data_IF_122232848061
#
_entry.id   IF_122232848061
#
_cell.length_a   1.000
_cell.length_b   1.000
_cell.length_c   1.000
_cell.angle_alpha   90.00
_cell.angle_beta   90.00
_cell.angle_gamma   90.00
#
_symmetry.space_group_name_H-M   'P 1'
#
loop_
_entity.id
_entity.type
_entity.pdbx_description
1 polymer ?
#
# COMPACT_ATOMS: atom_id res chain seq x y z
N UNK A 1 55.75 -0.13 -13.94
CA UNK A 1 54.74 -0.23 -13.19
C UNK A 1 54.19 0.46 -12.73
N UNK A 2 52.62 0.84 -13.20
CA UNK A 2 51.62 2.00 -13.26
C UNK A 2 50.51 1.95 -13.91
N UNK A 3 50.02 0.33 -14.94
CA UNK A 3 49.14 0.90 -15.65
C UNK A 3 47.87 -0.75 -15.42
N UNK A 4 48.35 -1.12 -14.27
CA UNK A 4 47.16 -2.36 -14.57
C UNK A 4 46.18 -1.96 -13.11
N UNK A 5 45.49 -1.10 -12.68
CA UNK A 5 44.72 -1.01 -11.50
C UNK A 5 43.50 0.21 -12.37
N UNK A 6 42.93 -0.32 -12.86
CA UNK A 6 41.81 0.92 -13.87
C UNK A 6 40.73 -0.34 -14.37
N UNK A 7 41.14 -1.92 -14.22
CA UNK A 7 39.89 -3.16 -14.53
C UNK A 7 39.38 -3.94 -14.29
N UNK A 8 39.24 -3.19 -12.62
CA UNK A 8 38.53 -3.98 -11.75
C UNK A 8 37.35 -3.72 -10.87
N UNK A 9 37.10 -2.20 -11.16
CA UNK A 9 36.08 -1.31 -10.45
C UNK A 9 34.89 -1.03 -11.04
N UNK A 10 34.36 -1.67 -12.32
CA UNK A 10 33.01 -1.52 -12.92
C UNK A 10 32.03 -3.12 -12.86
N UNK A 11 32.56 -3.58 -11.55
CA UNK A 11 31.13 -4.76 -11.38
C UNK A 11 30.62 -4.78 -9.85
N UNK A 12 30.29 -3.62 -9.52
CA UNK A 12 29.99 -3.51 -7.95
C UNK A 12 28.94 -2.05 -8.29
N UNK A 13 28.16 -2.32 -8.56
CA UNK A 13 26.86 -1.46 -8.22
C UNK A 13 25.66 -1.76 -9.09
N UNK A 14 24.71 -2.67 -9.17
CA UNK A 14 23.74 -2.89 -9.40
C UNK A 14 22.96 -3.79 -8.31
N UNK A 15 22.19 -3.11 -6.91
CA UNK A 15 21.17 -3.88 -6.60
C UNK A 15 20.13 -3.64 -7.79
N UNK A 16 19.89 -4.58 -8.66
CA UNK A 16 18.53 -4.15 -9.09
C UNK A 16 17.24 -4.58 -8.26
N UNK A 17 17.45 -3.77 -7.23
CA UNK A 17 16.10 -3.66 -6.68
C UNK A 17 15.09 -3.11 -7.59
N UNK A 18 14.48 -4.34 -8.26
CA UNK A 18 13.13 -4.21 -9.23
C UNK A 18 12.54 -3.05 -9.24
N UNK A 19 12.83 -1.97 -9.98
CA UNK A 19 12.60 -0.44 -9.50
C UNK A 19 10.28 -0.89 -9.96
N UNK A 20 9.64 -0.92 -9.15
CA UNK A 20 8.05 -1.38 -9.27
C UNK A 20 8.15 0.08 -9.90
N UNK A 21 7.52 0.13 -10.94
CA UNK A 21 6.77 1.36 -11.82
C UNK A 21 5.61 1.37 -10.85
N UNK A 22 5.14 1.00 -10.02
CA UNK A 22 4.09 1.22 -9.38
C UNK A 22 4.86 1.61 -7.65
N UNK A 23 4.53 3.24 -7.48
CA UNK A 23 4.99 3.59 -6.11
C UNK A 23 4.07 2.99 -5.16
N UNK A 24 5.00 2.83 -3.99
CA UNK A 24 4.77 1.88 -2.72
C UNK A 24 3.75 3.05 -2.39
N UNK A 25 2.81 2.33 -1.94
CA UNK A 25 1.91 3.14 -0.92
C UNK A 25 2.06 4.24 0.16
N UNK A 26 2.90 3.80 0.96
CA UNK A 26 3.97 5.16 1.35
C UNK A 26 4.29 6.23 0.68
N UNK A 27 4.56 6.09 -0.56
CA UNK A 27 5.14 7.28 -1.57
C UNK A 27 3.64 7.77 -1.94
N UNK A 28 2.84 7.29 -2.46
CA UNK A 28 1.67 7.87 -2.91
C UNK A 28 0.73 8.68 -1.15
N UNK A 29 0.99 8.17 0.00
CA UNK A 29 0.18 9.17 0.88
C UNK A 29 1.15 10.37 1.01
N UNK A 30 2.62 10.14 1.06
CA UNK A 30 3.52 11.22 0.78
C UNK A 30 3.17 12.26 0.20
N UNK A 31 3.18 11.72 -1.38
CA UNK A 31 3.20 12.31 -2.77
C UNK A 31 1.51 13.06 -2.65
N UNK A 32 0.35 12.90 -2.19
CA UNK A 32 -1.36 13.50 -2.00
C UNK A 32 -1.02 14.50 -0.67
N UNK A 33 -0.39 14.62 0.76
CA UNK A 33 -0.49 14.80 2.03
C UNK A 33 1.32 15.67 2.68
N UNK A 34 2.36 15.35 1.71
CA UNK A 34 3.54 15.88 2.13
C UNK A 34 3.73 15.91 3.53
N UNK A 35 3.10 14.33 4.29
CA UNK A 35 3.55 13.89 5.31
C UNK A 35 3.67 12.46 5.31
N UNK A 36 4.32 12.10 6.28
CA UNK A 36 3.98 10.48 6.75
C UNK A 36 2.97 10.42 6.92
N UNK A 37 2.31 8.75 6.87
CA UNK A 37 1.41 8.54 7.46
C UNK A 37 1.17 8.58 8.78
N UNK A 38 2.47 8.30 9.24
CA UNK A 38 2.46 7.98 11.10
C UNK A 38 2.18 9.20 12.07
N UNK A 39 2.65 10.64 10.51
CA UNK A 39 2.61 12.09 11.42
C UNK A 39 1.08 12.43 11.37
N UNK A 40 0.72 11.63 10.13
CA UNK A 40 -1.00 12.07 9.98
C UNK A 40 -2.15 11.06 10.85
N UNK A 41 -1.89 9.89 11.41
CA UNK A 41 -1.97 9.34 12.01
C UNK A 41 -2.30 10.04 13.94
N UNK A 42 -1.22 10.45 14.20
CA UNK A 42 -0.78 10.84 15.44
C UNK A 42 -1.28 11.94 15.44
N UNK A 43 -1.40 13.49 14.36
CA UNK A 43 -1.89 14.91 14.33
C UNK A 43 -3.70 14.20 14.66
N UNK A 44 -4.20 13.39 13.73
CA UNK A 44 -5.29 13.28 13.32
C UNK A 44 -5.84 12.30 14.52
N UNK A 45 -5.19 11.64 15.36
CA UNK A 45 -6.04 11.25 16.64
C UNK A 45 -5.88 11.94 17.76
N UNK A 46 -4.70 12.43 17.91
CA UNK A 46 -4.56 13.59 19.03
C UNK A 46 -5.01 13.09 20.22
N UNK A 47 -4.45 11.82 20.76
CA UNK A 47 -4.38 11.36 21.97
C UNK A 47 -3.70 12.04 23.37
N UNK A 48 -3.84 11.55 24.09
CA UNK A 48 -3.21 12.08 25.62
C UNK A 48 -2.24 11.08 25.61
N UNK A 49 -1.04 11.00 26.61
CA UNK A 49 0.00 10.24 26.64
C UNK A 49 -0.15 8.65 27.05
N UNK A 50 -1.24 8.54 27.90
CA UNK A 50 -1.79 6.98 28.17
C UNK A 50 -1.70 6.92 27.30
N UNK A 51 -3.12 7.21 26.56
CA UNK A 51 -3.69 6.73 25.53
C UNK A 51 -2.42 6.31 24.13
N UNK A 52 -1.61 7.45 24.08
CA UNK A 52 -0.57 7.43 23.12
C UNK A 52 0.17 5.74 23.00
N UNK A 53 0.13 5.73 24.19
CA UNK A 53 1.31 5.04 24.53
C UNK A 53 0.71 3.52 24.46
N UNK A 54 -0.94 3.14 24.87
CA UNK A 54 -1.64 2.08 24.51
C UNK A 54 -1.67 2.00 23.05
N UNK A 55 -1.70 2.96 22.53
CA UNK A 55 -2.26 2.72 21.21
C UNK A 55 -1.04 2.58 19.88
N UNK A 56 0.29 3.17 20.39
CA UNK A 56 1.29 3.12 19.50
C UNK A 56 1.60 1.40 19.25
N UNK A 57 1.62 0.97 20.72
CA UNK A 57 2.04 -0.60 20.52
C UNK A 57 1.16 -1.11 19.48
N UNK A 58 0.19 -1.10 19.38
CA UNK A 58 -1.26 -1.75 18.48
C UNK A 58 -1.45 -0.95 16.88
N UNK A 59 -0.93 -0.31 17.24
CA UNK A 59 -0.49 0.72 15.59
C UNK A 59 1.11 -0.09 14.48
N UNK A 60 1.90 0.06 15.75
CA UNK A 60 2.58 -0.88 15.26
C UNK A 60 2.87 -2.01 14.76
N UNK A 61 2.13 -2.96 15.27
CA UNK A 61 2.13 -4.18 15.10
C UNK A 61 1.18 -4.20 13.60
N UNK A 62 -0.17 -3.58 13.90
CA UNK A 62 -0.92 -3.12 12.70
C UNK A 62 0.01 -2.91 11.30
N UNK A 63 1.06 -1.57 11.47
CA UNK A 63 1.50 -1.45 9.95
C UNK A 63 2.58 -2.55 9.43
N UNK A 64 2.61 -2.92 10.67
CA UNK A 64 3.78 -4.06 10.08
C UNK A 64 2.75 -4.90 9.00
N UNK A 65 2.13 -5.61 9.43
CA UNK A 65 1.03 -6.81 8.44
C UNK A 65 0.34 -6.18 7.13
N UNK A 66 0.18 -4.76 7.66
CA UNK A 66 -0.15 -3.30 6.89
C UNK A 66 0.54 -3.60 5.57
N UNK A 67 1.56 -3.13 6.03
CA UNK A 67 2.83 -3.01 4.87
C UNK A 67 2.99 -4.49 3.97
N UNK A 68 3.18 -5.79 4.66
CA UNK A 68 3.10 -6.81 3.84
C UNK A 68 1.90 -7.42 2.94
N UNK A 69 0.72 -6.77 3.42
CA UNK A 69 -0.41 -6.63 2.38
C UNK A 69 -0.25 -5.73 1.15
N UNK A 70 0.48 -4.53 1.78
CA UNK A 70 -0.14 -3.57 0.59
C UNK A 70 1.35 -4.27 -0.30
N UNK A 71 2.65 -4.75 -0.12
CA UNK A 71 3.51 -5.18 -1.01
C UNK A 71 3.23 -6.37 -1.78
N UNK A 72 2.13 -7.32 -1.30
CA UNK A 72 0.63 -8.40 -2.19
C UNK A 72 0.34 -7.59 -3.20
N UNK A 73 0.01 -6.53 -2.82
CA UNK A 73 -1.24 -5.14 -4.08
C UNK A 73 0.02 -4.75 -5.08
N UNK A 74 1.08 -4.17 -4.68
CA UNK A 74 2.03 -3.92 -5.68
C UNK A 74 2.16 -5.29 -6.41
N UNK A 75 2.36 -6.45 -6.12
CA UNK A 75 3.61 -7.57 -7.09
C UNK A 75 1.99 -7.69 -7.90
N UNK A 76 0.71 -8.10 -7.19
CA UNK A 76 -0.27 -8.50 -8.22
C UNK A 76 -0.59 -7.54 -9.39
N UNK A 77 -0.33 -6.19 -9.34
CA UNK A 77 -0.54 -4.93 -9.77
C UNK A 77 0.80 -5.25 -10.87
N UNK A 78 2.05 -5.01 -10.47
CA UNK A 78 3.00 -5.20 -11.24
C UNK A 78 2.75 -6.89 -12.56
N UNK A 79 2.12 -8.10 -11.99
CA UNK A 79 2.13 -9.11 -12.69
C UNK A 79 0.62 -8.71 -13.79
N UNK A 80 -0.19 -8.20 -13.30
CA UNK A 80 -1.41 -7.69 -14.32
C UNK A 80 -0.76 -6.58 -15.47
N UNK A 81 0.08 -5.58 -15.32
CA UNK A 81 0.89 -4.58 -16.34
C UNK A 81 2.14 -6.23 -16.80
N UNK A 82 2.69 -6.77 -16.49
CA UNK A 82 3.33 -7.82 -17.32
C UNK A 82 2.60 -8.34 -18.16
N UNK A 83 1.37 -8.84 -18.11
CA UNK A 83 0.87 -9.71 -18.50
C UNK A 83 -0.38 -9.60 -19.01
N UNK A 84 -0.44 -7.48 -19.17
CA UNK A 84 -1.77 -7.40 -19.54
C UNK A 84 -1.83 -7.38 -21.53
N UNK A 85 -0.99 -7.12 -22.02
CA UNK A 85 -0.69 -7.42 -23.63
C UNK A 85 -1.42 -9.16 -24.12
N UNK A 86 -1.17 -10.07 -23.10
CA UNK A 86 -1.24 -11.26 -23.44
C UNK A 86 -1.98 -11.56 -22.46
N UNK A 87 -2.81 -11.25 -21.58
CA UNK A 87 -4.12 -11.61 -20.56
C UNK A 87 -4.92 -12.72 -21.04
N UNK A 88 -4.98 -13.81 -20.70
CA UNK A 88 -5.90 -14.78 -20.99
C UNK A 88 -6.97 -14.76 -19.93
N UNK A 89 -7.94 -15.46 -19.80
CA UNK A 89 -9.27 -16.32 -19.10
C UNK A 89 -8.20 -16.57 -17.92
N UNK A 90 -7.38 -17.50 -17.93
CA UNK A 90 -6.99 -18.07 -16.75
C UNK A 90 -5.97 -17.24 -15.57
N UNK A 91 -5.45 -16.78 -16.07
CA UNK A 91 -4.27 -15.84 -15.61
C UNK A 91 -5.29 -14.50 -14.81
N UNK A 92 -6.41 -13.99 -15.84
CA UNK A 92 -7.48 -13.08 -15.64
C UNK A 92 -7.49 -13.24 -13.81
N UNK A 93 -8.62 -14.68 -13.95
CA UNK A 93 -9.18 -15.51 -12.79
C UNK A 93 -8.69 -15.80 -11.50
N UNK A 94 -7.02 -15.95 -11.67
CA UNK A 94 -5.93 -15.93 -11.02
C UNK A 94 -5.47 -14.14 -10.31
N UNK A 95 -5.31 -13.20 -11.18
CA UNK A 95 -5.07 -12.17 -10.57
C UNK A 95 -6.28 -11.89 -9.61
N UNK A 96 -7.16 -11.91 -10.47
CA UNK A 96 -8.83 -11.52 -9.77
C UNK A 96 -9.15 -12.21 -8.41
N UNK A 97 -8.55 -13.47 -8.22
CA UNK A 97 -9.14 -14.27 -6.47
C UNK A 97 -7.54 -13.29 -5.72
N UNK A 98 -6.30 -13.50 -6.35
CA UNK A 98 -5.72 -12.84 -5.37
C UNK A 98 -5.69 -11.32 -4.92
N UNK A 99 -6.26 -10.80 -5.97
CA UNK A 99 -6.46 -9.42 -5.60
C UNK A 99 -7.45 -9.27 -4.45
N UNK A 100 -8.90 -10.12 -4.59
CA UNK A 100 -10.38 -10.03 -3.85
C UNK A 100 -9.79 -10.68 -2.52
N UNK A 101 -8.33 -11.65 -2.53
CA UNK A 101 -8.42 -12.39 -1.40
C UNK A 101 -7.24 -11.35 -0.44
N UNK A 102 -6.56 -10.61 -1.12
CA UNK A 102 -5.60 -9.29 -0.57
C UNK A 102 -6.74 -8.57 0.13
N UNK A 103 -7.80 -8.25 -0.59
CA UNK A 103 -8.81 -7.28 0.14
C UNK A 103 -9.35 -7.74 0.95
N UNK A 104 -9.79 -8.79 1.02
CA UNK A 104 -10.17 -9.29 2.21
C UNK A 104 -9.67 -9.23 3.78
N UNK A 105 -8.09 -9.73 3.27
CA UNK A 105 -7.08 -10.04 4.34
C UNK A 105 -7.04 -8.85 4.72
N UNK A 106 -6.88 -7.44 4.30
CA UNK A 106 -7.08 -6.14 4.47
C UNK A 106 -8.27 -5.69 5.45
N UNK A 107 -9.24 -5.88 5.30
CA UNK A 107 -10.38 -5.40 5.91
C UNK A 107 -9.75 -6.78 7.10
N UNK A 108 -9.81 -7.59 7.29
CA UNK A 108 -10.40 -8.52 8.40
C UNK A 108 -8.63 -8.34 9.62
N UNK A 109 -7.54 -7.68 8.80
CA UNK A 109 -6.87 -6.76 9.42
C UNK A 109 -7.12 -5.49 10.42
N UNK A 110 -7.98 -4.87 9.33
CA UNK A 110 -8.31 -3.41 9.77
C UNK A 110 -9.39 -3.87 11.21
N UNK A 111 -10.14 -5.11 11.21
CA UNK A 111 -11.03 -5.52 12.09
C UNK A 111 -10.81 -5.76 13.37
N UNK A 112 -9.75 -6.52 13.23
CA UNK A 112 -9.14 -7.32 14.49
C UNK A 112 -8.54 -6.50 14.75
N UNK A 113 -7.62 -5.26 14.54
CA UNK A 113 -7.57 -3.51 15.01
C UNK A 113 -7.89 -2.80 15.75
N UNK A 114 -9.16 -2.61 15.22
CA UNK A 114 -10.25 -1.91 15.57
C UNK A 114 -10.70 -2.42 16.66
N UNK A 115 -10.69 -3.82 16.97
CA UNK A 115 -11.34 -4.66 18.83
C UNK A 115 -10.24 -4.63 19.26
N UNK A 116 -8.86 -4.18 18.78
CA UNK A 116 -7.52 -3.92 19.96
C UNK A 116 -7.85 -2.52 20.49
N UNK A 117 -7.60 -1.63 19.90
CA UNK A 117 -7.97 -0.54 19.65
C UNK A 117 -8.77 0.30 20.59
N UNK A 118 -10.30 -0.48 20.51
CA UNK A 118 -11.72 -0.12 20.98
C UNK A 118 -11.51 -0.60 22.72
N UNK A 119 -10.54 -1.55 23.15
CA UNK A 119 -10.15 -2.16 24.04
C UNK A 119 -9.67 -1.10 24.88
N UNK A 120 -8.08 -0.66 24.34
CA UNK A 120 -7.01 -0.09 24.99
C UNK A 120 -7.70 1.67 24.80
N UNK A 121 -8.43 2.39 24.21
CA UNK A 121 -8.67 3.46 23.74
C UNK A 121 -9.74 4.05 24.16
N UNK A 122 -11.08 3.57 24.27
CA UNK A 122 -12.29 3.22 23.94
C UNK A 122 -12.65 3.70 22.11
N UNK A 123 -14.15 3.30 22.39
CA UNK A 123 -14.86 3.37 20.92
C UNK A 123 -14.45 4.20 20.14
N UNK A 124 -14.66 5.71 20.40
CA UNK A 124 -14.54 6.81 19.55
C UNK A 124 -13.28 6.87 19.16
N UNK A 125 -12.32 7.17 19.78
CA UNK A 125 -11.08 6.81 19.44
C UNK A 125 -10.60 5.77 18.50
N UNK A 126 -11.48 4.17 18.70
CA UNK A 126 -10.99 3.24 17.62
C UNK A 126 -12.12 3.45 16.30
N UNK A 127 -13.22 4.22 16.14
CA UNK A 127 -14.09 4.85 15.14
C UNK A 127 -12.70 5.95 14.48
N UNK A 128 -12.28 6.92 15.21
CA UNK A 128 -11.50 7.89 14.45
C UNK A 128 -10.46 6.85 13.69
N UNK A 129 -9.97 6.49 14.40
CA UNK A 129 -8.54 5.17 13.72
C UNK A 129 -9.19 4.46 12.29
N UNK A 130 -9.92 4.03 12.05
CA UNK A 130 -11.17 3.19 11.14
C UNK A 130 -11.16 4.11 10.33
N UNK A 131 -11.56 5.27 10.51
CA UNK A 131 -12.23 5.81 9.42
C UNK A 131 -11.10 6.85 8.68
N UNK A 132 -9.52 7.28 9.49
CA UNK A 132 -8.40 7.70 9.08
C UNK A 132 -8.06 6.59 8.28
N UNK A 133 -8.03 5.23 8.69
CA UNK A 133 -7.37 4.15 7.70
C UNK A 133 -8.10 4.01 6.06
N UNK A 134 -9.85 3.43 6.39
CA UNK A 134 -10.21 3.47 5.34
C UNK A 134 -10.25 4.59 4.07
N UNK A 135 -9.88 6.03 4.96
CA UNK A 135 -10.08 7.05 3.96
C UNK A 135 -8.76 7.30 3.02
N UNK A 136 -7.45 6.69 3.64
CA UNK A 136 -6.13 6.58 3.16
C UNK A 136 -6.29 5.68 2.42
N UNK A 137 -6.51 4.16 2.68
CA UNK A 137 -6.47 3.17 1.75
C UNK A 137 -7.58 3.37 0.23
N UNK A 138 -8.68 4.49 0.52
CA UNK A 138 -9.14 4.82 -1.08
C UNK A 138 -8.08 5.25 -1.71
N UNK A 139 -8.16 6.84 -0.98
CA UNK A 139 -6.88 7.30 -1.63
C UNK A 139 -5.88 6.78 -2.42
N UNK A 140 -5.49 5.55 -1.40
CA UNK A 140 -4.08 5.13 -2.58
C UNK A 140 -4.47 4.37 -3.62
N UNK A 141 -5.98 3.21 -3.35
CA UNK A 141 -6.31 2.58 -4.49
C UNK A 141 -6.77 3.39 -5.69
N UNK A 142 -7.29 4.98 -5.53
CA UNK A 142 -7.67 5.57 -6.32
C UNK A 142 -6.67 5.76 -7.20
N UNK A 143 -5.68 6.11 -7.09
CA UNK A 143 -4.07 6.81 -7.29
C UNK A 143 -3.54 5.56 -8.02
N UNK A 144 -3.61 4.25 -7.55
CA UNK A 144 -3.06 3.32 -7.99
C UNK A 144 -3.92 2.78 -9.46
N UNK A 145 -5.42 3.01 -9.25
CA UNK A 145 -6.43 2.67 -10.65
C UNK A 145 -6.42 3.60 -11.27
N UNK A 146 -6.28 4.75 -11.05
CA UNK A 146 -5.84 5.96 -12.47
C UNK A 146 -4.53 5.74 -13.72
N UNK A 147 -3.72 4.76 -12.37
CA UNK A 147 -2.36 4.49 -13.18
C UNK A 147 -2.55 3.05 -14.39
N UNK A 148 -3.60 2.35 -14.11
CA UNK A 148 -3.74 0.93 -14.58
C UNK A 148 -5.10 1.10 -15.63
N UNK A 149 -4.52 0.50 -16.87
CA UNK A 149 -5.91 -0.21 -17.76
C UNK A 149 -6.65 -1.11 -17.88
N UNK A 150 -7.98 -0.65 -18.22
CA UNK A 150 -9.31 -1.86 -17.92
C UNK A 150 -8.72 -2.54 -18.84
N UNK A 151 -9.15 -3.93 -18.56
CA UNK A 151 -9.33 -5.36 -18.96
C UNK A 151 -10.17 -5.08 -20.19
N UNK A 152 -9.80 -5.20 -22.27
CA UNK A 152 -10.81 -4.89 -22.65
C UNK A 152 -11.27 -3.93 -23.32
N UNK A 153 -9.94 -2.55 -22.42
CA UNK A 153 -10.38 -1.38 -22.72
C UNK A 153 -11.35 0.02 -22.12
N UNK A 154 -11.63 0.50 -21.15
CA UNK A 154 -12.97 1.07 -20.71
C UNK A 154 -12.53 2.55 -22.03
N UNK A 155 -13.10 2.83 -22.58
CA UNK A 155 -12.64 4.19 -23.31
C UNK A 155 -13.25 5.26 -22.56
N UNK A 156 -13.04 6.04 -21.91
CA UNK A 156 -12.91 7.01 -20.75
C UNK A 156 -13.43 8.29 -22.10
N UNK A 157 -13.24 8.47 -22.94
CA UNK A 157 -13.41 9.21 -23.79
C UNK A 157 -15.77 8.70 -23.98
N UNK A 158 -16.02 8.03 -23.75
CA UNK A 158 -17.37 7.62 -24.35
C UNK A 158 -18.03 7.61 -22.68
N UNK A 159 -17.26 8.07 -21.70
CA UNK A 159 -17.80 8.56 -20.32
C UNK A 159 -18.10 9.76 -20.06
N UNK A 160 -17.75 10.47 -20.52
CA UNK A 160 -18.74 11.97 -20.39
C UNK A 160 -19.83 12.05 -21.31
N UNK A 161 -20.82 12.15 -20.43
CA UNK A 161 -22.24 12.83 -20.87
C UNK A 161 -22.36 13.34 -19.74
#
# INVERSE_FOLDING_TARGET
MKKIILLFILLLSLPSLAQSSLKDEVAIIQSIYGKSKTDLVKQYMNLNEAQTAAFQKIYDEYEVSRKEIGQRKVQLLNDYAENYATLDDAKAAELTEANLKTNADAEKLLSKTYSKVKKAIGGRNAAKFVQLEQYLQVAIRSGIQDSIPFIDEIDKSKLSK
#
